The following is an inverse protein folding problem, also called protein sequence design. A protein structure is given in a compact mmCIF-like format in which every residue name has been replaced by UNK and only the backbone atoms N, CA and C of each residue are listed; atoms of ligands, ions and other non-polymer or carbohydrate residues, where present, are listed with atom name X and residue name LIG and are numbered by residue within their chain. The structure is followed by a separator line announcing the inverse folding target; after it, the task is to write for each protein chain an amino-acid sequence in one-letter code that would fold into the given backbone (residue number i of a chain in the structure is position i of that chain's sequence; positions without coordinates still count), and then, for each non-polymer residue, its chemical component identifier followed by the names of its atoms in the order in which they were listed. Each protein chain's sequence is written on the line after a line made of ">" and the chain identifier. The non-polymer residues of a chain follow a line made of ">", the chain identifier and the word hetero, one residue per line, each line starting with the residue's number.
data_IF_830174289860
#
_entry.id   IF_830174289860
#
_cell.length_a   1.000
_cell.length_b   1.000
_cell.length_c   1.000
_cell.angle_alpha   90.00
_cell.angle_beta   90.00
_cell.angle_gamma   90.00
#
_symmetry.space_group_name_H-M   'P 1'
#
loop_
_entity.id
_entity.type
_entity.pdbx_description
1 polymer ?
#
# COMPACT_ATOMS: atom_id res chain seq x y z
N UNK A 1 2.20 9.29 0.07
CA UNK A 1 2.67 8.37 -0.61
C UNK A 1 4.23 7.87 -0.79
N UNK A 2 4.68 7.11 -0.37
CA UNK A 2 6.19 6.56 0.01
C UNK A 2 6.08 4.85 -0.84
N UNK A 3 6.07 5.12 -1.63
CA UNK A 3 6.24 3.52 -2.49
C UNK A 3 7.04 3.36 -2.62
N UNK A 4 8.38 4.11 -2.45
CA UNK A 4 9.87 3.52 -2.52
C UNK A 4 10.39 3.25 -0.90
N UNK A 5 10.11 4.10 -0.06
CA UNK A 5 10.59 3.68 1.44
C UNK A 5 9.30 2.87 1.99
N UNK A 6 8.49 2.41 1.85
CA UNK A 6 7.52 0.87 2.08
C UNK A 6 8.33 -0.36 1.19
N UNK A 7 9.16 -0.12 0.22
CA UNK A 7 9.85 -1.00 -0.53
C UNK A 7 10.99 -1.40 0.25
N UNK A 8 12.10 -0.30 0.08
CA UNK A 8 13.21 -0.02 1.10
C UNK A 8 12.75 -0.90 2.28
N UNK A 9 12.19 0.15 3.36
CA UNK A 9 12.44 -1.09 4.51
C UNK A 9 11.78 -2.61 4.92
N UNK A 10 11.32 -2.68 3.75
CA UNK A 10 10.70 -4.23 3.96
C UNK A 10 11.90 -5.11 2.95
N UNK A 11 12.62 -4.69 2.11
CA UNK A 11 14.22 -5.34 1.42
C UNK A 11 14.76 -5.11 2.92
N UNK A 12 15.30 -4.22 3.41
CA UNK A 12 16.16 -4.34 4.61
C UNK A 12 15.92 -5.09 5.19
N UNK A 13 14.32 -5.54 6.05
CA UNK A 13 14.26 -6.76 7.01
C UNK A 13 14.26 -8.03 6.20
N UNK A 14 13.92 -8.24 5.27
CA UNK A 14 14.25 -9.19 4.43
C UNK A 14 15.73 -9.93 4.12
N UNK A 15 16.50 -8.82 3.41
CA UNK A 15 17.92 -8.82 4.13
C UNK A 15 18.54 -9.31 5.44
N UNK A 16 17.76 -8.75 6.22
CA UNK A 16 18.50 -9.38 7.55
C UNK A 16 17.94 -10.45 8.04
N UNK A 17 16.67 -11.12 7.70
CA UNK A 17 15.70 -12.06 8.04
C UNK A 17 16.71 -13.34 7.13
N UNK A 18 16.83 -13.02 5.98
CA UNK A 18 17.80 -13.84 5.24
C UNK A 18 19.22 -14.77 5.27
N UNK A 19 19.43 -13.74 6.69
CA UNK A 19 20.64 -14.49 7.02
C UNK A 19 20.47 -15.63 8.44
N UNK A 20 19.52 -15.49 8.81
CA UNK A 20 18.65 -16.39 9.67
C UNK A 20 17.74 -17.51 9.16
N UNK A 21 17.14 -16.88 7.91
CA UNK A 21 16.09 -18.04 7.34
C UNK A 21 16.23 -18.43 5.81
N UNK A 22 15.85 -19.28 5.30
CA UNK A 22 15.70 -19.63 4.24
C UNK A 22 14.62 -18.98 3.46
N UNK A 23 14.66 -17.81 3.20
CA UNK A 23 13.46 -16.62 2.38
C UNK A 23 13.74 -17.40 0.69
N UNK A 24 12.68 -17.77 0.38
CA UNK A 24 13.07 -18.16 -1.30
C UNK A 24 12.90 -16.56 -1.83
N UNK A 25 13.37 -16.80 -3.34
CA UNK A 25 13.15 -15.30 -3.96
C UNK A 25 11.46 -15.07 -4.78
N UNK A 26 10.89 -16.23 -4.39
CA UNK A 26 9.55 -15.83 -4.89
C UNK A 26 8.90 -15.19 -3.61
N UNK A 27 9.56 -15.40 -2.49
CA UNK A 27 9.04 -15.00 -1.11
C UNK A 27 9.04 -13.66 -0.68
N UNK A 28 10.27 -13.27 -1.40
CA UNK A 28 10.65 -12.44 -0.66
C UNK A 28 10.24 -11.72 -1.96
N UNK A 29 10.28 -11.27 -3.36
CA UNK A 29 9.60 -10.68 -4.43
C UNK A 29 8.03 -10.72 -3.98
N UNK A 30 7.39 -11.27 -3.44
CA UNK A 30 5.86 -11.53 -3.17
C UNK A 30 5.85 -10.35 -2.11
N UNK A 31 6.50 -10.55 -0.92
CA UNK A 31 6.55 -9.56 -0.21
C UNK A 31 7.07 -7.88 -0.60
N UNK A 32 7.48 -7.79 -0.55
CA UNK A 32 7.99 -6.56 -1.16
C UNK A 32 6.77 -5.90 -2.31
N UNK A 33 6.22 -6.86 -2.70
CA UNK A 33 5.48 -6.61 -3.83
C UNK A 33 3.77 -6.07 -2.89
N UNK A 34 4.01 -6.40 -1.51
CA UNK A 34 2.93 -6.70 -0.73
C UNK A 34 3.16 -5.38 -0.36
N UNK A 35 4.70 -4.99 0.27
CA UNK A 35 4.57 -3.64 0.65
C UNK A 35 4.47 -2.64 -0.05
N UNK A 36 4.22 -2.50 -1.31
CA UNK A 36 3.61 -1.18 -2.04
C UNK A 36 2.41 -1.39 -2.77
N UNK A 37 1.61 -2.33 -2.65
CA UNK A 37 0.40 -2.71 -3.60
C UNK A 37 -0.51 -1.74 -2.71
N UNK A 38 -0.91 -1.50 -1.70
CA UNK A 38 -1.60 -0.48 -0.74
C UNK A 38 -1.55 0.27 -1.60
N UNK A 39 -0.17 1.40 -1.74
CA UNK A 39 0.15 3.02 -2.48
C UNK A 39 -0.91 2.77 -3.99
N UNK A 40 -0.15 1.43 -4.67
CA UNK A 40 -0.46 1.32 -5.62
C UNK A 40 -1.97 0.95 -6.12
N UNK A 41 -3.20 0.28 -5.27
CA UNK A 41 -3.87 0.55 -5.44
C UNK A 41 -4.75 1.37 -5.42
N UNK A 42 -4.82 2.14 -4.55
CA UNK A 42 -5.44 3.90 -4.75
C UNK A 42 -5.14 4.59 -5.77
N UNK A 43 -3.73 4.10 -6.72
CA UNK A 43 -3.78 5.17 -8.00
C UNK A 43 -4.04 4.29 -9.07
N UNK A 44 -5.18 2.90 -8.83
CA UNK A 44 -5.90 2.46 -9.99
C UNK A 44 -6.69 3.46 -10.84
N UNK A 45 -7.78 3.91 -9.88
CA UNK A 45 -9.13 4.78 -10.49
C UNK A 45 -8.17 5.95 -11.26
N UNK A 46 -7.35 6.65 -11.17
CA UNK A 46 -6.28 7.61 -11.40
C UNK A 46 -5.46 7.23 -12.81
N UNK A 47 -5.48 5.97 -12.85
CA UNK A 47 -4.74 4.69 -14.13
C UNK A 47 -6.14 4.80 -15.04
N UNK A 48 -6.94 4.76 -14.65
CA UNK A 48 -7.89 4.40 -15.35
C UNK A 48 -8.75 5.94 -16.24
N UNK A 49 -8.38 7.21 -14.92
CA UNK A 49 -8.64 8.07 -15.66
C UNK A 49 -7.46 8.80 -16.87
N UNK A 50 -6.19 8.27 -17.19
CA UNK A 50 -5.29 8.49 -17.87
C UNK A 50 -5.82 8.20 -19.45
N UNK A 51 -6.98 7.44 -19.72
CA UNK A 51 -7.90 6.97 -21.13
C UNK A 51 -8.68 8.51 -21.33
N UNK A 52 -8.82 9.60 -20.72
CA UNK A 52 -9.41 10.44 -20.96
C UNK A 52 -8.59 11.88 -20.98
N UNK A 53 -9.58 12.69 -21.96
CA UNK A 53 -8.80 13.85 -22.12
C UNK A 53 -8.00 14.29 -21.01
N UNK A 54 -6.73 14.80 -20.78
CA UNK A 54 -6.13 15.40 -20.07
C UNK A 54 -5.92 14.75 -19.11
N UNK A 55 -6.28 13.03 -18.50
CA UNK A 55 -6.22 12.42 -17.15
C UNK A 55 -4.94 12.11 -17.13
N UNK A 56 -3.36 12.26 -18.35
CA UNK A 56 -1.90 12.25 -17.90
C UNK A 56 -1.96 13.28 -16.81
N UNK A 57 -1.86 14.48 -17.28
CA UNK A 57 -1.74 15.74 -16.72
C UNK A 57 -2.37 15.50 -14.82
N UNK A 58 -3.75 15.09 -15.10
CA UNK A 58 -3.85 15.03 -13.64
C UNK A 58 -3.35 13.96 -12.85
N UNK A 59 -2.84 12.70 -13.63
CA UNK A 59 -2.26 11.83 -12.59
C UNK A 59 -0.69 11.95 -12.36
N UNK A 60 -0.08 12.78 -13.23
CA UNK A 60 1.26 13.41 -13.19
C UNK A 60 1.50 14.32 -12.37
N UNK A 61 0.06 15.66 -11.68
CA UNK A 61 -0.06 16.76 -11.14
C UNK A 61 -0.25 15.40 -9.63
N UNK A 62 -1.26 15.00 -9.25
CA UNK A 62 -1.42 14.42 -8.45
C UNK A 62 -0.24 13.57 -7.49
N UNK A 63 0.81 12.29 -8.45
CA UNK A 63 1.74 11.60 -8.20
C UNK A 63 2.87 12.58 -7.53
N UNK A 64 3.10 13.77 -8.33
CA UNK A 64 4.02 15.01 -8.02
C UNK A 64 3.84 16.08 -6.80
N UNK A 65 2.48 15.70 -6.43
CA UNK A 65 2.34 16.86 -5.18
C UNK A 65 2.40 16.69 -4.19
N UNK A 66 3.20 17.29 -3.66
CA UNK A 66 3.67 17.54 -1.70
C UNK A 66 2.38 16.75 -1.06
N UNK A 67 2.45 16.21 -0.02
CA UNK A 67 0.92 15.55 0.75
C UNK A 67 0.08 16.87 1.30
N UNK A 68 -1.53 17.02 0.77
CA UNK A 68 -1.63 17.94 1.61
C UNK A 68 -2.44 18.93 0.07
N UNK A 69 -1.56 18.68 -0.61
CA UNK A 69 -1.58 19.45 -1.88
C UNK A 69 -1.55 18.81 -3.47
N UNK A 70 -2.55 18.03 -3.21
CA UNK A 70 -2.81 17.25 -4.11
C UNK A 70 -3.75 17.44 -5.09
N UNK A 71 -3.92 17.79 -6.34
CA UNK A 71 -4.84 18.45 -7.49
C UNK A 71 -6.66 17.69 -6.70
N UNK A 72 -7.25 18.12 -6.72
CA UNK A 72 -8.77 18.18 -6.46
C UNK A 72 -9.16 16.89 -8.17
N UNK A 73 -9.53 15.82 -7.65
CA UNK A 73 -9.43 15.13 -8.51
C UNK A 73 -11.05 14.73 -9.26
N UNK A 74 -11.99 14.38 -10.13
CA UNK A 74 -13.34 13.86 -10.41
C UNK A 74 -13.82 13.32 -9.51
N UNK A 75 -14.93 14.06 -9.13
CA UNK A 75 -15.80 12.90 -7.75
C UNK A 75 -15.57 11.56 -7.63
N UNK A 76 -15.82 10.73 -8.83
CA UNK A 76 -15.87 9.49 -8.99
C UNK A 76 -14.45 9.10 -8.51
N UNK A 77 -13.26 9.45 -9.22
CA UNK A 77 -12.02 8.68 -9.09
C UNK A 77 -11.78 9.34 -7.62
N UNK A 78 -11.89 9.97 -7.24
CA UNK A 78 -11.69 10.72 -5.66
C UNK A 78 -12.16 9.55 -4.98
N UNK A 79 -13.41 9.37 -5.14
CA UNK A 79 -14.50 8.71 -4.46
C UNK A 79 -13.77 7.04 -4.33
N UNK A 80 -13.54 6.47 -5.43
CA UNK A 80 -12.82 5.68 -5.60
C UNK A 80 -11.27 5.44 -5.19
N UNK A 81 -10.62 6.19 -5.40
CA UNK A 81 -9.14 6.36 -4.53
C UNK A 81 -9.29 6.53 -3.31
N UNK A 82 -10.26 7.14 -2.08
CA UNK A 82 -10.44 6.79 -1.26
C UNK A 82 -10.80 5.97 -0.21
N UNK A 83 -11.68 5.42 -1.02
CA UNK A 83 -11.71 3.72 -0.31
C UNK A 83 -10.70 2.77 -0.82
N UNK A 84 -10.10 2.65 -1.74
CA UNK A 84 -9.37 1.84 -1.84
C UNK A 84 -8.08 2.36 -1.04
N UNK A 85 -7.70 3.47 -0.83
CA UNK A 85 -6.94 3.76 0.19
C UNK A 85 -7.57 2.79 1.77
N UNK A 86 -8.85 3.75 2.24
CA UNK A 86 -9.62 2.72 3.65
C UNK A 86 -9.32 1.88 3.90
N UNK A 87 -9.68 0.74 2.48
CA UNK A 87 -9.61 -0.47 2.57
C UNK A 87 -8.01 -1.45 2.87
N UNK A 88 -7.03 -0.80 2.00
CA UNK A 88 -5.85 -1.40 1.90
C UNK A 88 -4.86 -0.35 2.86
N UNK A 89 -5.06 0.29 3.70
CA UNK A 89 -4.54 0.71 4.77
C UNK A 89 -5.43 0.54 6.06
N UNK A 90 -6.12 -0.34 6.30
CA UNK A 90 -7.00 -0.80 7.42
C UNK A 90 -6.21 -1.99 7.77
N UNK A 91 -6.02 -1.88 9.26
CA UNK A 91 -5.38 -3.40 9.93
C UNK A 91 -6.56 -3.98 10.12
N UNK A 92 -7.60 -3.57 10.24
CA UNK A 92 -8.81 -4.61 10.02
C UNK A 92 -8.99 -5.54 9.13
N UNK A 93 -8.84 -4.76 7.96
CA UNK A 93 -8.96 -5.79 6.47
C UNK A 93 -7.71 -6.56 6.38
N UNK A 94 -6.90 -6.24 6.55
CA UNK A 94 -5.52 -6.98 6.60
C UNK A 94 -5.45 -8.11 7.72
N UNK A 95 -5.87 -7.95 8.99
CA UNK A 95 -6.23 -8.67 9.80
C UNK A 95 -7.47 -9.75 9.31
N UNK A 96 -8.18 -9.21 8.91
CA UNK A 96 -9.27 -10.65 8.39
C UNK A 96 -8.47 -11.09 7.32
N UNK A 97 -7.48 -11.00 6.28
CA UNK A 97 -7.17 -11.63 5.18
C UNK A 97 -6.23 -12.20 5.43
N UNK A 98 -5.32 -12.26 6.62
CA UNK A 98 -4.21 -12.86 7.22
C UNK A 98 -4.83 -13.74 8.05
N UNK A 99 -6.07 -14.25 8.91
CA UNK A 99 -6.61 -14.63 9.39
C UNK A 99 -7.53 -15.79 8.79
N UNK A 100 -8.19 -15.11 7.61
CA UNK A 100 -8.85 -16.35 6.75
C UNK A 100 -7.68 -16.82 5.84
N UNK A 101 -6.46 -16.24 5.68
CA UNK A 101 -5.62 -17.38 4.65
C UNK A 101 -5.10 -18.17 5.85
N UNK A 102 -4.44 -17.92 6.98
CA UNK A 102 -4.48 -18.40 7.79
C UNK A 102 -5.41 -19.72 7.88
N UNK A 103 -6.63 -19.95 8.37
CA UNK A 103 -7.53 -20.61 8.23
C UNK A 103 -7.99 -21.41 6.94
N UNK A 104 -7.05 -21.60 5.37
CA UNK A 104 -7.53 -22.20 4.63
C UNK A 104 -6.15 -22.90 4.75
N UNK A 105 -5.21 -22.32 4.77
CA UNK A 105 -3.97 -22.98 4.36
C UNK A 105 -2.78 -23.36 5.84
N UNK A 106 -3.48 -23.30 6.93
CA UNK A 106 -3.01 -23.00 8.05
C UNK A 106 -1.55 -23.35 7.92
N UNK A 107 -1.42 -21.96 7.69
CA UNK A 107 -0.03 -21.70 7.57
C UNK A 107 0.07 -20.04 7.34
N UNK A 108 1.48 -19.64 7.96
CA UNK A 108 1.51 -18.21 7.47
C UNK A 108 2.35 -18.14 6.73
N UNK A 109 1.02 -16.94 5.62
CA UNK A 109 1.79 -16.49 4.76
C UNK A 109 2.66 -15.41 4.11
N UNK A 110 3.86 -15.63 4.76
CA UNK A 110 5.14 -14.39 4.22
C UNK A 110 4.91 -13.10 3.82
N UNK A 111 4.40 -13.28 2.63
CA UNK A 111 3.78 -12.06 1.65
C UNK A 111 2.85 -11.03 2.49
N UNK A 112 1.95 -11.52 3.37
CA UNK A 112 1.04 -10.85 4.19
C UNK A 112 2.00 -9.54 5.62
N UNK A 113 3.35 -10.09 5.88
CA UNK A 113 4.16 -9.10 6.60
C UNK A 113 4.48 -7.89 5.76
N UNK A 114 4.41 -8.51 4.44
CA UNK A 114 4.68 -6.78 3.49
C UNK A 114 3.80 -5.79 3.61
N UNK A 115 2.41 -6.16 3.38
CA UNK A 115 1.30 -5.63 3.94
C UNK A 115 1.30 -4.77 5.49
N UNK A 116 1.69 -5.22 6.23
CA UNK A 116 1.67 -5.15 7.60
C UNK A 116 2.71 -3.99 8.08
N UNK A 117 3.63 -4.66 7.44
CA UNK A 117 5.01 -3.40 7.56
C UNK A 117 4.25 -1.95 6.87
N UNK A 118 3.61 -2.14 5.58
CA UNK A 118 3.36 -0.54 5.18
C UNK A 118 2.24 -0.37 6.19
N UNK A 119 1.22 -0.62 6.85
CA UNK A 119 0.45 -0.41 7.46
C UNK A 119 1.23 0.50 9.20
N UNK A 120 1.84 -0.43 9.96
CA UNK A 120 2.74 0.13 10.76
C UNK A 120 3.54 0.97 10.27
N UNK A 121 4.23 0.59 9.45
CA UNK A 121 5.12 2.32 8.96
C UNK A 121 4.30 3.48 8.82
N UNK A 122 3.02 3.05 7.92
CA UNK A 122 2.31 4.66 7.94
C UNK A 122 1.79 5.11 9.25
N UNK A 123 1.63 4.56 10.36
CA UNK A 123 1.22 4.78 11.59
C UNK A 123 2.13 5.76 12.18
N UNK A 124 3.68 5.59 11.97
CA UNK A 124 4.61 6.21 12.59
C UNK A 124 4.84 7.53 11.27
N UNK A 125 4.56 7.05 10.38
CA UNK A 125 5.28 8.18 9.35
C UNK A 125 4.29 9.51 8.79
N UNK A 126 3.20 8.54 9.38
CA UNK A 126 1.95 10.20 8.65
C UNK A 126 1.47 10.92 10.12
N UNK A 127 1.55 12.50 9.51
CA UNK A 127 0.54 12.59 11.12
C UNK A 127 -0.65 12.27 11.31
N UNK A 128 -1.29 12.66 12.56
CA UNK A 128 -2.89 12.34 12.85
C UNK A 128 -3.46 13.42 12.08
N UNK A 129 -3.13 14.19 11.75
CA UNK A 129 -3.57 15.49 10.50
C UNK A 129 -4.40 14.88 9.27
N UNK A 130 -2.89 13.48 9.00
CA UNK A 130 -3.53 12.94 7.62
C UNK A 130 -4.66 11.80 7.40
N UNK A 131 -5.30 10.98 9.08
CA UNK A 131 -6.27 10.24 8.69
C UNK A 131 -6.47 10.55 9.80
N UNK A 132 -7.88 11.11 10.42
CA UNK A 132 -8.44 11.38 11.36
C UNK A 132 -9.16 10.23 12.23
N UNK A 133 -9.13 9.07 11.81
CA UNK A 133 -8.73 7.73 11.81
C UNK A 133 -8.01 6.49 11.46
N UNK A 134 -6.82 5.72 11.91
CA UNK A 134 -6.35 4.80 11.75
C UNK A 134 -7.52 3.51 11.88
N UNK A 135 -8.46 3.43 10.94
CA UNK A 135 -8.95 2.53 10.77
C UNK A 135 -8.63 0.98 10.82
#
# INVERSE_FOLDING_TARGET
>A
MDIVAHGLWVGIGLAAAGRRWRITRRAAVATLGMAVVPDLAQLLPLIAETFEPGGVTVLTAYVSALPGFEPHLPPLVALLTHHLHCIMHSAVVAGAVTGLAWLVSRSFWLPLLGWWSHIVIDVFTHSADFYAVPV
#
